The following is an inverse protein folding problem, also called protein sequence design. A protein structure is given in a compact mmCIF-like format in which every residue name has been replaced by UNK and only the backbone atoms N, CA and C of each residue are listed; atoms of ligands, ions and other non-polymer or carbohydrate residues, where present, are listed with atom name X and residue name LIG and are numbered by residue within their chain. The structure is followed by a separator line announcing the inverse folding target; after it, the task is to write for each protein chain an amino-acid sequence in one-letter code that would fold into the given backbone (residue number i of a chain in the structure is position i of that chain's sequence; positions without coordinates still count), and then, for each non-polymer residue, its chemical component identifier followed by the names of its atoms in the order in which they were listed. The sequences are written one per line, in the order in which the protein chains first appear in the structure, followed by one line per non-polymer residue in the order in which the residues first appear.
data_IF_550925311636
#
_entry.id   IF_550925311636
#
_cell.length_a   1.000
_cell.length_b   1.000
_cell.length_c   1.000
_cell.angle_alpha   90.00
_cell.angle_beta   90.00
_cell.angle_gamma   90.00
#
_symmetry.space_group_name_H-M   'P 1'
#
loop_
_entity.id
_entity.type
_entity.pdbx_description
1 polymer ?
#
# COMPACT_ATOMS: atom_id res chain seq x y z
N UNK A 1 15.97 -1.42 22.65
CA UNK A 1 15.78 -2.20 21.51
C UNK A 1 16.41 -1.86 19.63
N UNK A 2 16.77 -2.47 19.27
CA UNK A 2 17.18 -1.60 17.47
C UNK A 2 15.75 -1.21 17.22
N UNK A 3 16.06 0.21 16.07
CA UNK A 3 15.57 0.31 15.29
C UNK A 3 14.98 -0.85 14.52
N UNK A 4 13.31 -0.85 13.78
CA UNK A 4 12.60 -1.28 13.09
C UNK A 4 13.55 -1.35 11.39
N UNK A 5 13.86 -2.13 10.74
CA UNK A 5 14.43 -1.94 9.71
C UNK A 5 13.47 -2.23 8.51
N UNK A 6 12.32 -2.71 8.77
CA UNK A 6 11.35 -3.03 7.51
C UNK A 6 9.90 -2.61 7.88
N UNK A 7 9.91 -1.56 8.98
CA UNK A 7 8.94 -0.78 9.42
C UNK A 7 9.86 0.75 9.37
N UNK A 8 8.78 1.67 8.76
CA UNK A 8 9.24 3.11 9.56
C UNK A 8 8.70 3.53 10.71
N UNK A 9 8.67 4.27 11.69
CA UNK A 9 8.39 4.26 12.86
C UNK A 9 7.85 6.06 12.70
N UNK A 10 6.26 5.71 12.42
CA UNK A 10 5.33 6.94 12.61
C UNK A 10 5.48 7.57 13.67
N UNK A 11 4.85 7.13 14.96
CA UNK A 11 4.92 7.69 15.88
C UNK A 11 5.82 6.27 16.84
N UNK A 12 6.58 7.17 17.97
CA UNK A 12 7.29 5.51 18.60
C UNK A 12 6.24 6.47 19.91
N UNK A 13 6.56 5.08 21.13
CA UNK A 13 5.99 5.00 22.23
C UNK A 13 6.78 3.96 23.08
N UNK A 14 6.76 3.83 24.07
CA UNK A 14 7.47 3.14 25.41
C UNK A 14 7.45 1.51 24.85
N UNK A 15 8.84 0.63 25.42
CA UNK A 15 8.51 -0.83 24.39
C UNK A 15 7.51 -1.56 24.84
N UNK A 16 6.98 -1.42 26.10
CA UNK A 16 6.02 -2.37 26.35
C UNK A 16 4.19 -2.30 26.16
N UNK A 17 4.79 -0.88 25.08
CA UNK A 17 3.04 -0.59 24.60
C UNK A 17 2.74 -1.23 23.25
N UNK A 18 1.50 -1.72 23.35
CA UNK A 18 1.02 -2.15 21.91
C UNK A 18 1.39 -1.45 20.68
N UNK A 19 1.21 -1.93 19.15
CA UNK A 19 1.75 -1.01 17.97
C UNK A 19 0.25 -1.32 17.03
N UNK A 20 0.25 -0.16 16.52
CA UNK A 20 -0.11 0.19 15.08
C UNK A 20 0.12 -0.42 14.37
N UNK A 21 0.55 -1.20 12.98
CA UNK A 21 1.24 -1.17 11.81
C UNK A 21 0.18 -0.21 10.51
N UNK A 22 0.84 -0.13 9.84
CA UNK A 22 0.00 0.87 8.66
C UNK A 22 0.66 0.33 7.47
N UNK A 23 -0.34 0.04 6.16
CA UNK A 23 0.69 -0.93 5.11
C UNK A 23 0.40 0.21 4.27
N UNK A 24 1.58 0.47 3.60
CA UNK A 24 1.20 1.68 2.62
C UNK A 24 2.41 1.60 1.83
N UNK A 25 2.90 2.33 0.31
CA UNK A 25 3.50 2.57 -0.31
C UNK A 25 3.91 3.93 -0.66
N UNK A 26 4.75 4.67 0.27
CA UNK A 26 4.98 6.41 0.99
C UNK A 26 6.01 6.52 -0.83
N UNK A 27 5.62 7.02 -1.55
CA UNK A 27 6.16 7.21 -2.54
C UNK A 27 6.73 9.22 -2.26
N UNK A 28 7.95 9.77 -2.30
CA UNK A 28 7.70 11.03 -2.05
C UNK A 28 7.51 11.66 -3.42
N UNK A 29 6.80 13.04 -2.80
CA UNK A 29 5.72 13.58 -3.89
C UNK A 29 4.60 13.53 -4.51
N UNK A 30 4.05 12.04 -3.92
CA UNK A 30 2.85 12.37 -3.90
C UNK A 30 1.54 12.98 -3.68
N UNK A 31 -0.02 13.08 -4.47
CA UNK A 31 -0.27 13.75 -4.12
C UNK A 31 -1.21 13.88 -2.99
N UNK A 32 -1.40 12.25 -2.91
CA UNK A 32 -2.44 11.68 -1.81
C UNK A 32 -1.60 11.89 -0.36
N UNK A 33 -2.62 11.76 0.50
CA UNK A 33 -2.37 12.19 2.14
C UNK A 33 -1.56 10.49 2.73
N UNK A 34 -0.65 10.86 3.71
CA UNK A 34 0.05 9.94 4.24
C UNK A 34 -0.66 9.40 5.34
N UNK A 35 -0.24 8.21 5.81
CA UNK A 35 -0.53 8.08 7.85
C UNK A 35 0.72 8.86 8.74
N UNK A 36 1.49 9.65 8.25
CA UNK A 36 1.94 10.84 8.71
C UNK A 36 1.32 11.81 8.25
N UNK A 37 0.27 12.28 7.92
CA UNK A 37 -0.78 13.58 8.20
C UNK A 37 -1.97 12.36 9.00
N UNK A 38 -2.20 11.32 8.90
CA UNK A 38 -3.23 10.74 9.65
C UNK A 38 -2.61 11.15 11.19
N UNK A 39 -1.17 10.26 11.33
CA UNK A 39 -1.34 9.95 12.93
C UNK A 39 -1.13 11.27 13.94
N UNK A 40 -1.08 12.75 13.43
CA UNK A 40 -0.88 13.80 14.65
C UNK A 40 -2.19 13.97 15.27
N UNK A 41 -3.56 13.33 14.79
CA UNK A 41 -5.16 13.92 14.97
C UNK A 41 -5.78 12.49 15.81
N UNK A 42 -4.55 11.22 15.85
CA UNK A 42 -5.13 10.03 16.27
C UNK A 42 -5.15 9.90 17.76
N UNK A 43 -4.74 10.65 17.99
CA UNK A 43 -4.23 10.49 19.68
C UNK A 43 -3.16 9.24 20.36
N UNK A 44 -2.98 8.60 19.45
CA UNK A 44 -2.49 7.14 20.12
C UNK A 44 -1.60 7.12 21.39
N UNK A 45 -1.78 6.31 22.03
CA UNK A 45 -1.23 6.14 23.40
C UNK A 45 -0.41 4.54 23.37
N UNK A 46 -0.04 4.22 21.89
CA UNK A 46 1.05 3.31 21.40
C UNK A 46 1.38 3.56 19.83
N UNK A 47 2.93 2.93 19.57
CA UNK A 47 3.40 2.83 18.45
C UNK A 47 2.90 2.89 17.08
N UNK A 48 2.99 3.76 16.16
CA UNK A 48 2.49 3.72 14.61
C UNK A 48 3.78 2.70 13.90
N UNK A 49 3.19 2.13 13.36
CA UNK A 49 4.68 1.32 12.40
C UNK A 49 4.44 1.59 10.85
N UNK A 50 4.60 1.96 10.34
CA UNK A 50 5.07 2.09 8.48
C UNK A 50 5.23 1.02 7.85
N UNK A 51 5.02 0.03 6.91
CA UNK A 51 5.75 -0.39 6.00
C UNK A 51 6.58 0.12 5.71
N UNK A 52 7.77 -0.45 5.40
CA UNK A 52 8.69 -0.54 4.44
C UNK A 52 9.43 -1.39 3.23
N UNK A 53 8.32 -1.40 2.08
CA UNK A 53 8.68 -2.33 1.08
C UNK A 53 10.14 -2.78 0.85
N UNK A 54 10.32 -4.01 1.02
CA UNK A 54 11.63 -4.90 0.57
C UNK A 54 12.02 -4.04 -0.79
N UNK A 55 13.16 -3.54 -0.99
CA UNK A 55 13.83 -3.29 -2.02
C UNK A 55 14.24 -4.57 -3.25
N UNK A 56 13.71 -4.61 -4.31
CA UNK A 56 13.20 -6.14 -4.94
C UNK A 56 12.54 -5.64 -6.11
N UNK A 57 13.44 -6.03 -7.03
CA UNK A 57 12.71 -5.58 -8.31
C UNK A 57 11.87 -6.82 -8.73
N UNK A 58 10.85 -6.14 -9.94
CA UNK A 58 9.47 -7.46 -10.03
C UNK A 58 9.91 -8.59 -10.64
N UNK A 59 9.73 -10.08 -10.11
CA UNK A 59 10.00 -10.75 -11.36
C UNK A 59 9.08 -11.82 -11.09
N UNK A 60 8.92 -13.14 -11.85
CA UNK A 60 8.13 -14.17 -11.80
C UNK A 60 8.58 -15.00 -10.17
N UNK A 61 7.08 -15.07 -10.41
CA UNK A 61 7.24 -16.72 -9.04
C UNK A 61 7.37 -15.67 -7.81
N UNK A 62 7.54 -14.45 -7.34
CA UNK A 62 7.21 -13.76 -5.81
C UNK A 62 6.37 -14.97 -5.14
N UNK A 63 6.80 -15.51 -4.24
CA UNK A 63 6.29 -15.65 -3.22
C UNK A 63 5.68 -14.74 -2.12
N UNK A 64 4.33 -14.52 -2.44
CA UNK A 64 3.67 -13.69 -1.53
C UNK A 64 4.08 -13.64 0.26
N UNK A 65 3.82 -14.83 0.63
CA UNK A 65 4.57 -15.33 1.71
C UNK A 65 5.51 -14.87 2.14
N UNK A 66 6.89 -15.24 1.32
CA UNK A 66 7.82 -14.99 1.32
C UNK A 66 8.20 -13.29 1.57
N UNK A 67 7.54 -12.61 1.05
CA UNK A 67 7.83 -11.36 0.70
C UNK A 67 6.78 -10.38 2.35
N UNK A 68 5.61 -11.25 3.06
CA UNK A 68 5.49 -10.50 4.18
C UNK A 68 6.24 -10.94 5.16
N UNK A 69 7.05 -12.01 5.01
CA UNK A 69 7.64 -12.53 6.11
C UNK A 69 8.63 -12.15 6.73
N UNK A 70 9.86 -10.98 6.17
CA UNK A 70 10.03 -9.96 7.14
C UNK A 70 9.64 -8.96 8.04
N UNK A 71 8.27 -8.18 7.46
CA UNK A 71 7.22 -7.35 8.33
C UNK A 71 6.80 -8.46 9.40
N UNK A 72 6.57 -9.74 9.52
CA UNK A 72 5.82 -10.63 10.64
C UNK A 72 6.79 -10.88 11.31
N UNK A 73 7.67 -11.19 10.87
CA UNK A 73 9.52 -11.25 12.02
C UNK A 73 9.55 -10.59 12.74
N UNK A 74 9.31 -9.05 12.29
CA UNK A 74 10.23 -7.96 12.76
C UNK A 74 9.45 -7.81 13.77
N UNK A 75 7.90 -7.67 13.98
CA UNK A 75 6.77 -7.42 14.78
C UNK A 75 6.94 -8.49 15.73
N UNK A 76 6.76 -9.58 15.43
CA UNK A 76 6.76 -10.60 16.20
C UNK A 76 8.17 -10.45 17.41
N UNK A 77 9.66 -10.42 16.87
CA UNK A 77 10.61 -9.86 17.39
C UNK A 77 10.79 -8.49 18.39
N UNK A 78 9.57 -7.66 18.23
CA UNK A 78 9.31 -6.51 19.42
C UNK A 78 8.96 -7.25 20.63
N UNK A 79 7.83 -7.98 20.52
CA UNK A 79 6.86 -8.88 21.50
C UNK A 79 6.34 -7.81 21.87
N UNK A 80 5.47 -6.89 21.04
CA UNK A 80 4.41 -5.88 21.05
C UNK A 80 3.37 -6.31 20.81
N UNK A 81 1.80 -6.44 21.56
CA UNK A 81 0.88 -6.94 20.95
C UNK A 81 0.44 -5.83 19.74
N UNK A 82 0.26 -6.45 18.62
CA UNK A 82 -0.61 -5.49 17.39
C UNK A 82 -2.49 -5.53 17.95
N UNK A 83 -2.21 -3.94 18.10
CA UNK A 83 -3.83 -3.53 18.31
C UNK A 83 -4.96 -3.43 16.88
N UNK A 84 -3.75 -2.71 15.81
CA UNK A 84 -4.68 -2.97 14.73
C UNK A 84 -4.05 -2.60 13.70
N UNK A 85 -4.59 -2.74 12.96
CA UNK A 85 -3.39 -2.85 11.35
C UNK A 85 -4.53 -2.20 10.39
N UNK A 86 -3.89 -0.69 9.94
CA UNK A 86 -3.64 0.33 8.84
C UNK A 86 -3.96 -0.08 7.31
N UNK A 87 -4.56 0.05 6.33
CA UNK A 87 -4.14 0.07 5.09
C UNK A 87 -5.11 0.74 4.27
N UNK A 88 -3.41 1.36 3.47
CA UNK A 88 -4.94 2.25 2.32
C UNK A 88 -4.89 2.18 0.73
N UNK A 89 -5.72 2.09 0.07
CA UNK A 89 -5.33 1.86 -1.80
C UNK A 89 -4.94 0.13 -1.46
N UNK A 90 -3.90 -0.27 -2.77
CA UNK A 90 -3.08 -1.37 -2.51
C UNK A 90 -2.91 -1.83 -1.52
N UNK A 91 -2.21 -0.65 -0.32
CA UNK A 91 -1.61 -1.21 0.82
C UNK A 91 -3.07 -2.10 1.82
N UNK A 92 -4.04 -1.74 1.47
CA UNK A 92 -5.10 -2.27 2.18
C UNK A 92 -5.18 -4.13 2.12
N UNK A 93 -4.80 -4.15 0.98
CA UNK A 93 -4.67 -5.89 0.74
C UNK A 93 -3.51 -6.56 1.60
N UNK A 94 -2.74 -5.64 2.20
CA UNK A 94 -1.34 -6.10 2.46
C UNK A 94 -1.66 -6.16 4.09
N UNK A 95 -2.95 -5.19 4.26
CA UNK A 95 -3.37 -4.92 5.86
C UNK A 95 -4.33 -6.57 6.26
N UNK A 96 -5.29 -6.74 5.34
CA UNK A 96 -5.72 -7.87 5.26
C UNK A 96 -5.11 -9.32 5.40
N UNK A 97 -4.30 -9.24 4.56
CA UNK A 97 -3.15 -10.33 5.00
C UNK A 97 -2.66 -10.47 6.08
N UNK A 98 -1.82 -9.25 6.43
CA UNK A 98 -1.22 -9.28 7.72
C UNK A 98 -1.76 -9.95 8.81
N UNK A 99 -3.46 -8.89 8.61
CA UNK A 99 -4.27 -8.97 10.43
C UNK A 99 -4.18 -10.60 10.64
N UNK A 100 -4.47 -11.23 9.20
CA UNK A 100 -4.95 -12.83 9.47
C UNK A 100 -3.91 -13.55 10.06
N UNK A 101 -2.48 -13.53 9.76
CA UNK A 101 -0.91 -13.96 10.03
C UNK A 101 -1.03 -13.70 11.51
N UNK A 102 -1.00 -12.57 11.99
CA UNK A 102 -0.63 -11.81 13.47
C UNK A 102 -1.89 -12.22 14.26
N UNK A 103 -3.20 -12.30 14.32
CA UNK A 103 -4.67 -12.89 14.75
C UNK A 103 -3.90 -14.27 14.97
N UNK A 104 -3.70 -15.74 14.18
CA UNK A 104 -3.14 -16.69 14.34
C UNK A 104 -1.80 -16.78 15.55
N UNK A 105 -1.54 -15.48 15.71
CA UNK A 105 -0.08 -15.39 16.96
C UNK A 105 -0.46 -14.78 18.18
N UNK A 106 -1.51 -14.25 18.30
CA UNK A 106 -1.93 -13.42 19.73
C UNK A 106 -3.36 -12.92 19.86
N UNK A 107 -3.37 -13.91 21.86
CA UNK A 107 -4.55 -14.18 21.38
C UNK A 107 -6.34 -13.30 21.03
N UNK A 108 -5.86 -12.54 21.01
CA UNK A 108 -7.01 -10.83 20.21
C UNK A 108 -6.80 -10.70 19.22
N UNK A 109 -7.82 -10.67 18.47
CA UNK A 109 -7.26 -10.71 16.35
C UNK A 109 -6.74 -9.14 16.66
N UNK A 110 -5.76 -8.42 15.69
CA UNK A 110 -6.12 -6.67 15.70
C UNK A 110 -7.30 -6.75 14.56
N UNK A 111 -7.58 -5.42 15.29
CA UNK A 111 -8.79 -4.34 14.43
C UNK A 111 -7.98 -3.92 12.97
N UNK A 112 -9.01 -4.03 12.14
CA UNK A 112 -8.66 -3.72 10.47
C UNK A 112 -9.15 -2.69 9.89
N UNK A 113 -8.59 -1.62 9.46
CA UNK A 113 -9.22 -0.58 8.98
C UNK A 113 -8.53 -0.20 7.97
N UNK A 114 -9.40 -0.21 7.08
CA UNK A 114 -8.71 0.35 5.69
C UNK A 114 -9.56 1.48 4.88
N UNK A 115 -8.49 1.78 4.12
CA UNK A 115 -8.87 3.47 3.65
C UNK A 115 -8.95 3.25 2.54
N UNK A 116 -10.05 3.80 1.21
CA UNK A 116 -10.45 3.52 -0.12
C UNK A 116 -9.85 2.02 -0.30
N UNK A 117 -10.09 0.69 -0.27
CA UNK A 117 -9.14 -0.49 -0.37
C UNK A 117 -9.55 -1.13 -1.64
N UNK A 118 -8.43 -1.21 -2.33
CA UNK A 118 -8.24 -1.58 -3.95
C UNK A 118 -7.90 -2.79 -3.85
N UNK A 119 -8.29 -3.73 -5.26
CA UNK A 119 -7.71 -5.04 -5.33
C UNK A 119 -7.02 -4.83 -6.35
N UNK A 120 -5.29 -5.28 -6.74
CA UNK A 120 -4.86 -5.28 -7.94
C UNK A 120 -4.86 -5.98 -8.95
N UNK A 121 -5.68 -5.10 -10.02
CA UNK A 121 -5.63 -6.07 -11.13
C UNK A 121 -4.85 -5.23 -12.24
N UNK A 122 -4.72 -5.63 -13.96
CA UNK A 122 -4.11 -5.37 -14.45
C UNK A 122 -4.24 -3.62 -15.07
N UNK A 123 -5.86 -3.46 -15.01
CA UNK A 123 -5.99 -1.93 -14.98
C UNK A 123 -5.18 -1.34 -13.88
N UNK A 124 -5.38 -1.86 -12.68
CA UNK A 124 -4.76 -0.87 -11.49
C UNK A 124 -2.97 -0.41 -11.73
N UNK A 125 -2.88 -1.39 -12.29
CA UNK A 125 -1.41 -1.60 -12.50
C UNK A 125 -0.76 -0.79 -13.94
N UNK A 126 -1.58 -0.88 -14.40
CA UNK A 126 -1.24 0.22 -15.74
C UNK A 126 -1.70 1.36 -15.64
N UNK A 127 -2.75 2.04 -14.33
CA UNK A 127 -2.93 3.51 -14.24
C UNK A 127 -1.82 3.60 -12.91
N UNK A 128 -1.32 3.22 -12.26
CA UNK A 128 -0.18 3.02 -11.07
C UNK A 128 1.13 3.61 -12.17
N UNK A 129 1.23 2.65 -13.08
CA UNK A 129 3.02 2.95 -13.79
C UNK A 129 2.86 4.47 -14.63
N UNK A 130 1.59 4.67 -15.34
CA UNK A 130 1.09 5.76 -16.16
C UNK A 130 1.52 7.13 -14.90
N UNK A 131 1.04 6.95 -13.90
CA UNK A 131 1.17 7.98 -12.96
C UNK A 131 2.81 8.01 -12.45
N UNK A 132 3.60 6.53 -12.72
CA UNK A 132 5.04 7.11 -12.73
C UNK A 132 5.46 7.49 -13.44
N UNK A 133 5.46 7.38 -14.90
CA UNK A 133 5.54 8.06 -16.25
C UNK A 133 4.88 9.56 -16.25
N UNK A 134 4.10 10.35 -15.69
CA UNK A 134 3.53 11.24 -15.66
C UNK A 134 4.40 12.05 -14.46
N UNK A 135 4.76 11.43 -13.36
CA UNK A 135 5.81 11.89 -12.57
C UNK A 135 7.48 12.33 -12.57
N UNK A 136 7.68 11.74 -14.02
CA UNK A 136 9.12 11.11 -14.96
C UNK A 136 8.87 12.83 -15.98
N UNK A 137 7.60 12.86 -16.30
CA UNK A 137 8.07 13.80 -17.61
C UNK A 137 8.64 15.13 -17.95
N UNK A 138 9.21 15.32 -16.43
CA UNK A 138 10.35 16.78 -16.91
C UNK A 138 12.13 15.75 -16.97
N UNK A 139 12.03 14.65 -17.17
CA UNK A 139 13.08 13.69 -17.42
C UNK A 139 13.11 13.10 -18.33
N UNK A 140 12.06 12.40 -18.74
CA UNK A 140 11.50 11.66 -19.81
C UNK A 140 11.47 12.41 -21.18
N UNK A 141 12.09 12.33 -22.30
CA UNK A 141 11.77 13.12 -23.70
C UNK A 141 10.33 12.60 -23.64
N UNK A 142 9.55 13.48 -24.65
CA UNK A 142 7.79 12.86 -25.04
C UNK A 142 7.69 11.41 -25.91
N UNK A 143 8.95 10.87 -26.54
CA UNK A 143 9.21 9.85 -27.56
C UNK A 143 9.31 8.82 -27.00
N UNK A 144 10.14 8.98 -25.74
CA UNK A 144 10.42 7.60 -24.20
C UNK A 144 9.31 7.65 -23.76
N UNK A 145 8.34 8.84 -22.97
CA UNK A 145 6.59 8.50 -22.76
C UNK A 145 6.02 7.33 -23.66
N UNK A 146 5.78 7.73 -25.21
CA UNK A 146 5.20 7.48 -25.95
C UNK A 146 5.37 6.00 -25.83
N UNK A 147 7.41 5.36 -25.86
CA UNK A 147 7.16 3.95 -25.86
C UNK A 147 6.30 2.85 -24.78
N UNK A 148 7.10 3.75 -23.60
CA UNK A 148 6.30 3.41 -22.87
C UNK A 148 5.16 3.42 -22.32
N UNK A 149 4.27 4.11 -23.15
CA UNK A 149 2.71 3.99 -22.84
C UNK A 149 2.19 2.94 -23.84
N UNK A 150 3.00 2.97 -25.38
CA UNK A 150 2.62 2.08 -26.00
C UNK A 150 3.10 0.52 -25.47
N UNK A 151 4.01 0.43 -24.79
CA UNK A 151 4.37 -0.69 -24.31
C UNK A 151 3.25 -1.15 -23.56
N UNK A 152 2.93 -0.43 -22.29
CA UNK A 152 1.81 -0.37 -21.28
C UNK A 152 0.49 -1.31 -22.05
N UNK A 153 0.39 -0.32 -23.02
CA UNK A 153 -0.64 -1.00 -24.04
C UNK A 153 -0.81 -2.10 -24.75
N UNK A 154 0.32 -2.57 -25.56
CA UNK A 154 0.37 -3.53 -26.01
C UNK A 154 1.02 -5.14 -24.61
N UNK A 155 0.87 -4.53 -23.81
CA UNK A 155 1.22 -5.16 -22.79
C UNK A 155 -0.52 -6.26 -22.00
N UNK A 156 -1.26 -5.12 -22.07
CA UNK A 156 -2.35 -4.84 -21.17
C UNK A 156 -3.18 -5.69 -22.34
N UNK A 157 -2.74 -5.48 -23.22
CA UNK A 157 -4.07 -6.15 -24.58
C UNK A 157 -3.58 -7.78 -24.44
N UNK A 158 -2.58 -8.10 -24.17
CA UNK A 158 -2.03 -9.85 -24.11
C UNK A 158 -3.19 -10.92 -23.01
N UNK A 159 -3.61 -11.50 -23.98
CA UNK A 159 -4.88 -12.28 -23.02
C UNK A 159 -4.22 -13.25 -22.40
N UNK A 160 -4.82 -13.08 -20.80
CA UNK A 160 -4.48 -13.66 -19.64
C UNK A 160 -3.23 -12.85 -18.72
N UNK A 161 -2.44 -12.01 -19.22
CA UNK A 161 -1.62 -11.69 -18.49
C UNK A 161 -1.87 -11.62 -17.06
N UNK A 162 -1.35 -11.52 -15.89
CA UNK A 162 -1.60 -11.52 -14.81
C UNK A 162 -1.17 -9.95 -14.59
N UNK A 163 -1.78 -9.89 -13.41
CA UNK A 163 -0.90 -8.31 -12.92
C UNK A 163 0.49 -8.43 -12.63
N UNK A 164 0.93 -9.15 -11.44
CA UNK A 164 2.16 -9.41 -11.41
C UNK A 164 3.17 -9.68 -12.57
N UNK A 165 3.01 -10.48 -13.60
CA UNK A 165 3.73 -10.73 -14.96
C UNK A 165 3.50 -9.25 -15.90
N UNK A 166 2.50 -8.98 -16.06
CA UNK A 166 2.20 -7.29 -16.37
C UNK A 166 3.26 -6.35 -15.51
N UNK A 167 3.74 -6.10 -14.30
CA UNK A 167 4.13 -5.22 -13.67
C UNK A 167 5.83 -5.88 -14.15
N UNK A 168 6.08 -6.98 -13.98
CA UNK A 168 7.30 -7.21 -14.38
C UNK A 168 7.92 -6.77 -15.54
N UNK A 169 6.97 -7.21 -16.65
CA UNK A 169 7.66 -7.27 -18.28
C UNK A 169 7.26 -5.53 -18.28
N UNK A 170 6.37 -4.75 -17.36
CA UNK A 170 6.40 -3.08 -17.25
C UNK A 170 7.93 -2.97 -17.35
N UNK A 171 8.10 -3.13 -15.78
CA UNK A 171 9.36 -2.14 -15.09
C UNK A 171 10.91 -2.67 -15.92
N UNK A 172 10.55 -4.08 -16.68
CA UNK A 172 11.84 -4.62 -17.48
C UNK A 172 12.26 -3.76 -18.63
N UNK A 173 10.93 -3.26 -19.02
CA UNK A 173 10.68 -2.23 -20.49
C UNK A 173 11.15 -0.64 -19.61
N UNK A 174 10.57 -0.37 -18.70
CA UNK A 174 10.83 0.81 -18.31
C UNK A 174 12.44 1.18 -17.48
N UNK A 175 13.38 0.11 -16.69
CA UNK A 175 14.44 0.15 -16.19
C UNK A 175 15.44 0.48 -17.00
N UNK A 176 15.69 0.23 -18.27
CA UNK A 176 16.49 0.87 -19.26
C UNK A 176 16.60 2.51 -19.51
N UNK A 177 15.68 2.68 -20.15
CA UNK A 177 14.96 4.08 -20.28
C UNK A 177 14.46 4.98 -19.03
N UNK A 178 14.22 4.34 -18.19
CA UNK A 178 14.31 5.80 -16.77
C UNK A 178 15.70 5.71 -16.06
N UNK A 179 16.82 4.48 -16.31
CA UNK A 179 17.68 4.90 -15.73
C UNK A 179 18.73 5.40 -16.82
N UNK A 180 18.82 5.47 -18.17
CA UNK A 180 19.14 6.80 -19.51
C UNK A 180 18.55 8.25 -19.15
N UNK A 181 17.30 8.45 -18.95
CA UNK A 181 16.83 9.42 -18.85
C UNK A 181 17.19 10.14 -17.50
N UNK A 182 17.07 9.78 -16.19
CA UNK A 182 17.63 9.89 -14.78
C UNK A 182 19.28 10.83 -15.05
N UNK A 183 19.64 9.60 -15.83
CA UNK A 183 21.29 10.10 -15.76
C UNK A 183 21.83 11.31 -16.99
N UNK A 184 20.68 11.05 -17.91
CA UNK A 184 20.29 12.87 -18.89
C UNK A 184 20.16 13.76 -18.23
N UNK A 185 19.27 13.82 -17.12
CA UNK A 185 18.86 15.19 -16.29
C UNK A 185 19.97 14.98 -15.49
N UNK A 186 21.55 14.68 -15.16
CA UNK A 186 22.46 14.65 -14.22
C UNK A 186 22.63 14.29 -13.05
N UNK A 187 21.89 13.11 -12.80
CA UNK A 187 21.78 12.70 -11.65
C UNK A 187 23.28 11.39 -11.75
N UNK A 188 23.92 11.17 -10.66
CA UNK A 188 24.66 10.53 -10.81
C UNK A 188 24.00 8.95 -10.33
N UNK A 189 25.04 7.74 -10.73
CA UNK A 189 24.72 6.50 -11.29
C UNK A 189 23.99 5.96 -10.19
N UNK A 190 24.66 6.02 -8.68
CA UNK A 190 24.19 5.25 -7.87
C UNK A 190 22.57 6.09 -7.19
N UNK A 191 22.35 7.39 -7.24
CA UNK A 191 21.05 7.88 -7.23
C UNK A 191 20.05 7.99 -8.47
N UNK A 192 20.47 7.34 -9.50
CA UNK A 192 19.68 6.86 -10.77
C UNK A 192 18.97 5.71 -10.48
N UNK A 193 19.96 4.66 -10.06
CA UNK A 193 20.00 3.25 -9.56
C UNK A 193 19.01 3.58 -8.49
N UNK A 194 18.84 4.05 -7.83
CA UNK A 194 17.68 3.81 -6.21
C UNK A 194 16.60 4.56 -6.51
N UNK A 195 16.59 5.42 -7.98
CA UNK A 195 14.83 5.51 -8.23
C UNK A 195 14.29 4.75 -8.82
N UNK A 196 15.18 4.39 -9.59
CA UNK A 196 14.51 3.16 -10.47
C UNK A 196 14.41 1.88 -9.88
N UNK A 197 15.42 1.79 -8.82
CA UNK A 197 14.99 0.30 -8.29
C UNK A 197 13.78 0.88 -7.11
N UNK A 198 13.58 1.79 -6.56
CA UNK A 198 12.01 2.10 -6.14
C UNK A 198 11.09 2.21 -7.22
N UNK A 199 10.80 2.08 -8.40
CA UNK A 199 9.85 1.93 -9.14
C UNK A 199 9.78 0.46 -9.40
N UNK A 200 10.99 -0.40 -9.83
CA UNK A 200 10.94 -2.15 -9.16
C UNK A 200 10.08 -2.09 -7.97
N UNK A 201 10.60 -2.04 -6.95
CA UNK A 201 9.59 -2.21 -5.47
C UNK A 201 8.26 -2.08 -5.58
N UNK A 202 8.06 -0.96 -6.08
CA UNK A 202 6.42 -0.45 -6.34
C UNK A 202 6.11 -1.06 -7.29
N UNK A 203 6.36 -1.82 -8.21
CA UNK A 203 5.83 -2.91 -9.41
C UNK A 203 5.60 -3.98 -8.25
N UNK A 204 6.79 -4.50 -7.74
CA UNK A 204 6.74 -5.56 -6.63
C UNK A 204 5.61 -5.57 -5.81
N UNK A 205 5.36 -4.85 -5.52
CA UNK A 205 4.32 -4.37 -4.16
C UNK A 205 2.96 -4.80 -4.81
N UNK A 206 2.99 -3.87 -5.97
CA UNK A 206 1.39 -4.16 -6.36
C UNK A 206 1.49 -5.52 -6.95
N UNK A 207 2.64 -6.43 -7.81
CA UNK A 207 2.36 -8.14 -8.17
C UNK A 207 2.14 -8.83 -6.86
N UNK A 208 3.15 -8.58 -5.57
CA UNK A 208 2.82 -9.42 -5.12
C UNK A 208 1.20 -8.70 -4.11
N UNK A 209 0.88 -7.88 -4.12
CA UNK A 209 -0.68 -7.55 -3.43
C UNK A 209 -1.59 -8.56 -4.89
N UNK A 210 -1.58 -8.57 -5.77
CA UNK A 210 -2.46 -9.16 -6.68
C UNK A 210 -2.23 -10.82 -6.44
N UNK A 211 -1.49 -11.17 -5.86
CA UNK A 211 -1.26 -13.01 -5.14
C UNK A 211 -1.93 -12.91 -3.73
N UNK A 212 -2.56 -11.99 -3.46
CA UNK A 212 -2.64 -12.04 -1.90
C UNK A 212 -4.08 -11.86 -1.87
N UNK A 213 -5.08 -12.76 -1.13
CA UNK A 213 -6.61 -12.82 -0.49
C UNK A 213 -6.83 -11.96 0.32
N UNK A 214 -6.92 -10.54 0.62
CA UNK A 214 -7.34 -9.96 1.62
C UNK A 214 -8.48 -10.24 1.93
N UNK A 215 -9.88 -10.88 1.41
CA UNK A 215 -11.19 -11.01 1.93
C UNK A 215 -10.98 -11.55 3.42
N UNK A 216 -10.50 -12.44 3.58
CA UNK A 216 -10.75 -13.13 5.02
C UNK A 216 -10.71 -11.64 6.06
N UNK A 217 -9.79 -11.07 6.09
CA UNK A 217 -9.34 -9.84 6.75
C UNK A 217 -10.42 -8.74 6.44
N UNK A 218 -10.86 -8.38 5.45
CA UNK A 218 -11.83 -7.21 4.65
C UNK A 218 -12.53 -7.34 5.47
N UNK A 219 -13.35 -8.96 5.54
CA UNK A 219 -14.73 -9.49 6.11
C UNK A 219 -14.93 -9.24 7.63
N UNK A 220 -13.92 -8.36 8.34
CA UNK A 220 -14.04 -8.13 9.42
C UNK A 220 -13.74 -6.74 9.96
N UNK A 221 -12.81 -6.20 8.73
CA UNK A 221 -12.95 -4.86 8.62
C UNK A 221 -13.24 -3.63 8.68
N UNK A 222 -13.31 -2.79 9.11
CA UNK A 222 -14.17 -1.40 9.24
C UNK A 222 -13.36 -0.26 7.55
N UNK A 223 -13.88 0.18 6.36
CA UNK A 223 -13.53 0.66 5.42
C UNK A 223 -14.41 1.97 5.76
N UNK A 224 -13.26 3.20 5.21
CA UNK A 224 -13.07 4.45 5.70
C UNK A 224 -12.74 4.78 3.58
N UNK A 225 -14.34 4.79 3.15
CA UNK A 225 -14.53 5.41 1.57
C UNK A 225 -14.53 6.80 1.52
N UNK A 226 -13.78 7.11 0.39
CA UNK A 226 -14.48 8.65 0.09
C UNK A 226 -15.29 8.56 -1.01
N UNK A 227 -15.29 9.79 -1.58
CA UNK A 227 -16.76 10.25 -2.21
C UNK A 227 -15.95 9.94 -3.97
N UNK A 228 -14.54 9.77 -4.02
CA UNK A 228 -13.59 9.26 -5.59
C UNK A 228 -14.75 8.13 -6.07
N UNK A 229 -15.26 8.20 -7.24
CA UNK A 229 -15.84 6.98 -8.04
C UNK A 229 -14.88 5.91 -8.41
N UNK A 230 -13.41 6.65 -8.88
CA UNK A 230 -12.78 5.43 -9.27
C UNK A 230 -12.07 4.71 -8.13
N UNK A 231 -12.35 5.49 -7.01
CA UNK A 231 -11.23 4.36 -5.64
C UNK A 231 -11.99 3.04 -4.76
N UNK A 232 -10.97 2.68 -4.28
CA UNK A 232 -11.42 1.51 -3.13
C UNK A 232 -12.77 1.10 -3.94
N UNK A 233 -13.55 1.01 -2.59
CA UNK A 233 -15.33 0.10 -2.66
C UNK A 233 -15.82 0.38 -3.55
N UNK A 234 -15.95 1.95 -4.11
CA UNK A 234 -16.51 2.22 -5.22
C UNK A 234 -16.25 2.00 -7.17
N UNK A 235 -15.52 2.05 -6.91
CA UNK A 235 -14.39 1.19 -8.26
C UNK A 235 -15.04 -0.23 -8.34
N UNK A 236 -14.49 -1.34 -6.97
CA UNK A 236 -14.61 -1.96 -7.25
C UNK A 236 -16.41 -2.63 -7.45
N UNK A 237 -17.68 -2.05 -6.78
CA UNK A 237 -19.06 -1.85 -7.22
C UNK A 237 -19.44 -1.82 -9.01
N UNK A 238 -18.23 -0.53 -9.41
CA UNK A 238 -19.06 -0.37 -10.49
C UNK A 238 -17.70 -1.37 -11.47
N UNK A 239 -17.32 -2.33 -11.17
CA UNK A 239 -16.21 -3.00 -11.51
C UNK A 239 -17.10 -4.28 -12.20
N UNK A 240 -17.52 -4.62 -13.56
CA UNK A 240 -18.31 -5.47 -14.37
C UNK A 240 -18.28 -6.52 -13.90
N UNK A 241 -18.81 -7.89 -13.28
CA UNK A 241 -18.49 -9.74 -12.72
C UNK A 241 -17.22 -9.15 -11.52
N UNK A 242 -16.96 -8.16 -10.80
CA UNK A 242 -16.37 -8.78 -9.62
C UNK A 242 -17.16 -8.69 -8.78
N UNK A 243 -17.46 -10.02 -7.99
CA UNK A 243 -18.25 -10.54 -6.83
C UNK A 243 -17.70 -9.29 -6.26
N UNK A 244 -19.59 -9.48 -5.02
CA UNK A 244 -19.20 -7.91 -3.88
C UNK A 244 -18.08 -8.19 -2.47
N UNK A 245 -17.79 -7.10 -1.99
CA UNK A 245 -16.35 -7.41 -1.60
C UNK A 245 -17.21 -7.30 0.00
N UNK A 246 -17.03 -8.14 0.66
CA UNK A 246 -17.68 -8.37 2.14
C UNK A 246 -16.86 -7.22 3.35
N UNK A 247 -17.39 -6.45 3.84
CA UNK A 247 -16.95 -5.90 4.85
C UNK A 247 -17.23 -5.42 6.02
N UNK A 248 -16.88 -5.45 7.55
CA UNK A 248 -17.85 -5.55 8.83
C UNK A 248 -18.64 -4.31 8.71
N UNK A 249 -18.10 -3.32 8.17
CA UNK A 249 -18.72 -1.72 8.16
C UNK A 249 -17.95 -1.06 7.33
N UNK A 250 -18.63 0.25 6.73
CA UNK A 250 -18.41 1.26 6.16
C UNK A 250 -18.55 2.86 6.42
N UNK A 251 -17.77 3.36 6.92
CA UNK A 251 -17.86 4.74 7.21
C UNK A 251 -17.16 5.37 5.77
N UNK A 252 -18.54 6.50 5.11
CA UNK A 252 -17.93 7.28 3.56
C UNK A 252 -17.78 8.76 4.66
N UNK A 253 -16.55 9.25 3.86
CA UNK A 253 -16.94 10.86 3.68
C UNK A 253 -16.92 11.26 2.09
N UNK A 254 -17.11 12.79 2.07
CA UNK A 254 -17.52 13.47 1.48
C UNK A 254 -16.07 13.82 1.11
N UNK A 255 -15.27 13.64 0.45
CA UNK A 255 -13.61 14.06 0.60
C UNK A 255 -13.23 13.20 -0.47
N UNK A 256 -11.74 13.63 -1.59
CA UNK A 256 -11.24 13.50 -2.84
C UNK A 256 -10.65 12.12 -2.00
N UNK A 257 -10.38 11.09 -2.90
CA UNK A 257 -9.62 9.54 -2.44
C UNK A 257 -8.24 10.18 -1.66
N UNK A 258 -7.71 11.68 -2.86
CA UNK A 258 -6.07 11.86 -2.55
C UNK A 258 -5.86 12.85 -0.87
N UNK A 259 -7.32 13.13 -0.31
CA UNK A 259 -7.43 13.89 0.74
C UNK A 259 -7.99 13.20 2.07
N UNK A 260 -7.93 11.62 2.00
CA UNK A 260 -8.66 11.52 2.81
C UNK A 260 -7.83 11.11 4.22
N UNK A 261 -6.63 10.57 4.20
CA UNK A 261 -5.82 10.53 5.61
C UNK A 261 -5.52 11.68 5.87
N UNK A 262 -5.23 13.14 5.07
CA UNK A 262 -4.86 14.33 5.79
C UNK A 262 -6.56 14.99 6.46
N UNK A 263 -7.54 14.23 5.98
CA UNK A 263 -8.75 15.17 6.90
C UNK A 263 -9.00 14.87 8.49
N UNK A 264 -9.16 15.88 8.71
CA UNK A 264 -9.19 15.90 10.01
C UNK A 264 -10.59 15.06 10.96
N UNK A 265 -11.75 15.20 10.15
CA UNK A 265 -12.70 14.76 10.74
C UNK A 265 -12.61 12.81 10.49
N UNK A 266 -11.90 12.34 9.47
CA UNK A 266 -11.36 11.06 9.00
C UNK A 266 -10.49 10.71 10.50
N UNK A 267 -9.27 11.42 10.55
CA UNK A 267 -8.30 10.93 11.94
C UNK A 267 -9.50 10.80 13.33
N UNK A 268 -10.35 11.88 13.34
CA UNK A 268 -11.07 11.76 14.38
C UNK A 268 -11.78 10.29 14.98
N UNK A 269 -12.42 10.37 14.05
CA UNK A 269 -13.22 9.11 13.58
C UNK A 269 -12.72 7.59 13.91
N UNK A 270 -11.36 7.40 13.05
CA UNK A 270 -10.44 6.39 13.50
C UNK A 270 -9.96 6.61 14.75
N UNK A 271 -9.57 7.63 15.37
CA UNK A 271 -9.68 7.50 16.39
C UNK A 271 -10.13 6.73 17.82
N UNK A 272 -11.48 6.99 17.23
CA UNK A 272 -12.74 6.54 17.78
C UNK A 272 -12.64 5.20 17.71
N UNK A 273 -12.66 4.57 16.25
CA UNK A 273 -12.33 2.91 16.06
C UNK A 273 -11.38 2.15 17.26
N UNK A 274 -10.21 3.27 17.23
CA UNK A 274 -8.89 2.32 17.57
C UNK A 274 -8.90 2.59 19.12
N UNK A 275 -9.93 3.87 20.08
CA UNK A 275 -9.38 3.70 21.26
C UNK A 275 -10.72 2.83 21.98
N UNK A 276 -12.22 2.26 21.18
CA UNK A 276 -12.68 1.85 21.57
C UNK A 276 -12.72 -0.05 22.33
N UNK A 277 -11.92 -0.77 21.62
CA UNK A 277 -10.98 -1.92 22.23
C UNK A 277 -10.34 -1.97 23.78
N UNK A 278 -10.85 -0.67 24.38
CA UNK A 278 -9.86 -0.19 25.78
C UNK A 278 -11.42 -0.29 26.77
N UNK A 279 -12.50 0.00 26.01
CA UNK A 279 -13.62 0.24 27.33
C UNK A 279 -14.53 -1.46 27.35
N UNK A 280 -14.31 -2.10 26.59
CA UNK A 280 -15.06 -3.73 26.88
C UNK A 280 -14.09 -4.35 28.24
N UNK A 281 -13.39 -3.74 28.78
CA UNK A 281 -12.74 -4.37 30.29
C UNK A 281 -12.65 -3.05 31.27
N UNK A 282 -13.88 -3.23 31.55
CA UNK A 282 -14.18 -2.72 32.89
C UNK A 282 -15.44 -3.34 33.17
#
# INVERSE_FOLDING_TARGET
MPSPSVWNVVLDAASDADVVLATDFPVTGRNEGGFADLTPSLGLDCALWQTVAPARAPGPGIDPDEYLAPWLAEVAASGRRVRAVLGYCAGSVFAGALAERIADRQPVAPQVVVFDPELVDVPTVHLQFGRVIGNMTAVLTPAEVDELAGAAERLAARPGITPAAFATELYAIFEPIGSAALRRAGLDEGYAGELVALVGSFMTYLGVAAGLDPRPGWSRATVVTSASPASGLNRMRATPGLAPIAVADEVRFEVEHRDLLRTPEVATTVAGLLGTGSQARR
#
